data_IF_798496669088
#
_entry.id   IF_798496669088
#
_cell.length_a   1.000
_cell.length_b   1.000
_cell.length_c   1.000
_cell.angle_alpha   90.00
_cell.angle_beta   90.00
_cell.angle_gamma   90.00
#
_symmetry.space_group_name_H-M   'P 1'
#
loop_
_entity.id
_entity.type
_entity.pdbx_description
1 polymer ?
#
# COMPACT_ATOMS: atom_id res chain seq x y z
N UNK A 1 10.34 5.88 -4.49
CA UNK A 1 10.99 7.36 -4.70
C UNK A 1 10.44 7.91 -5.04
N UNK A 2 9.95 9.11 -4.68
CA UNK A 2 8.78 10.44 -5.38
C UNK A 2 8.95 10.43 -6.82
N UNK A 3 8.37 10.01 -7.62
CA UNK A 3 8.57 10.54 -8.74
C UNK A 3 7.48 11.25 -9.77
N UNK A 4 8.12 12.15 -11.12
CA UNK A 4 7.91 13.09 -11.74
C UNK A 4 5.82 12.37 -12.02
N UNK A 5 6.12 11.10 -12.42
CA UNK A 5 5.29 10.47 -13.09
C UNK A 5 3.78 10.29 -12.28
N UNK A 6 4.29 9.56 -10.69
CA UNK A 6 3.70 10.00 -9.36
C UNK A 6 3.15 11.48 -9.17
N UNK A 7 3.73 12.23 -8.92
CA UNK A 7 2.97 14.05 -8.67
C UNK A 7 2.11 14.42 -9.77
N UNK A 8 2.54 14.05 -11.06
CA UNK A 8 1.26 14.19 -12.16
C UNK A 8 0.18 13.43 -12.27
N UNK A 9 0.33 11.77 -11.74
CA UNK A 9 -0.83 11.28 -11.56
C UNK A 9 -1.82 11.46 -10.07
N UNK A 10 -1.09 11.69 -9.33
CA UNK A 10 -1.48 12.14 -8.23
C UNK A 10 -2.30 13.82 -8.09
N UNK A 11 -1.58 14.30 -9.05
CA UNK A 11 -2.47 15.45 -9.58
C UNK A 11 -3.62 15.70 -10.04
N UNK A 12 -3.61 14.97 -11.12
CA UNK A 12 -4.77 14.23 -12.23
C UNK A 12 -5.84 13.85 -11.27
N UNK A 13 -5.42 12.97 -10.45
CA UNK A 13 -6.37 12.24 -9.70
C UNK A 13 -7.10 13.20 -8.49
N UNK A 14 -6.41 14.04 -7.97
CA UNK A 14 -7.37 15.24 -7.32
C UNK A 14 -7.95 16.17 -8.19
N UNK A 15 -7.65 16.66 -9.27
CA UNK A 15 -8.58 17.56 -10.10
C UNK A 15 -9.76 16.39 -10.24
N UNK A 16 -9.53 15.20 -10.87
CA UNK A 16 -10.75 14.08 -11.43
C UNK A 16 -11.55 14.40 -9.76
N UNK A 17 -11.03 14.08 -8.89
CA UNK A 17 -11.87 13.49 -7.82
C UNK A 17 -12.61 15.17 -6.68
N UNK A 18 -12.03 16.43 -7.50
CA UNK A 18 -12.85 17.53 -7.30
C UNK A 18 -13.86 17.41 -8.21
N UNK A 19 -13.63 17.69 -9.50
CA UNK A 19 -14.86 17.44 -10.78
C UNK A 19 -15.89 16.37 -10.10
N UNK A 20 -15.52 15.48 -9.65
CA UNK A 20 -16.55 14.44 -9.62
C UNK A 20 -17.32 14.85 -8.38
N UNK A 21 -16.84 15.39 -7.39
CA UNK A 21 -17.21 16.27 -5.78
C UNK A 21 -18.29 17.38 -6.63
N UNK A 22 -17.49 18.05 -7.24
CA UNK A 22 -18.82 19.12 -7.65
C UNK A 22 -20.19 18.57 -8.58
N UNK A 23 -19.97 17.63 -9.90
CA UNK A 23 -20.50 16.84 -10.28
C UNK A 23 -21.52 16.26 -9.31
N UNK A 24 -21.08 16.00 -7.77
CA UNK A 24 -22.38 15.18 -7.38
C UNK A 24 -22.69 16.10 -6.52
N UNK A 25 -22.31 17.28 -5.91
CA UNK A 25 -22.90 18.28 -5.36
C UNK A 25 -23.86 18.94 -6.12
N UNK A 26 -23.62 18.84 -7.43
CA UNK A 26 -24.25 19.89 -8.19
C UNK A 26 -24.49 21.27 -7.86
N UNK A 27 -23.01 21.58 -7.54
CA UNK A 27 -22.69 23.03 -7.65
C UNK A 27 -22.19 23.88 -8.71
N UNK A 28 -22.82 24.90 -9.57
CA UNK A 28 -22.98 25.42 -10.44
C UNK A 28 -21.76 26.90 -10.05
N UNK A 29 -20.06 26.53 -10.36
CA UNK A 29 -19.38 27.60 -10.58
C UNK A 29 -19.75 28.57 -11.80
N UNK A 30 -19.90 30.08 -11.37
CA UNK A 30 -20.00 31.23 -11.94
C UNK A 30 -18.47 31.14 -12.98
N UNK A 31 -18.60 31.86 -14.02
CA UNK A 31 -17.23 31.89 -14.93
C UNK A 31 -16.30 32.79 -14.30
N UNK A 32 -16.11 32.81 -12.99
CA UNK A 32 -14.81 33.39 -12.51
C UNK A 32 -13.64 32.41 -11.83
N UNK A 33 -12.86 32.60 -11.16
CA UNK A 33 -11.82 32.12 -10.22
C UNK A 33 -11.70 30.92 -8.77
N UNK A 34 -13.23 31.85 -8.61
CA UNK A 34 -13.93 30.87 -7.50
C UNK A 34 -13.90 29.48 -7.40
N UNK A 35 -13.84 29.02 -8.40
CA UNK A 35 -13.47 27.20 -8.78
C UNK A 35 -11.96 27.11 -8.61
N UNK A 36 -11.48 27.71 -8.30
CA UNK A 36 -9.85 27.37 -8.73
C UNK A 36 -9.00 26.75 -7.24
N UNK A 37 -9.67 27.77 -6.49
CA UNK A 37 -8.79 26.70 -5.15
C UNK A 37 -9.57 25.67 -4.27
N UNK A 38 -10.61 25.23 -4.80
CA UNK A 38 -11.10 23.83 -4.46
C UNK A 38 -10.12 22.85 -5.19
N UNK A 39 -9.64 23.29 -6.61
CA UNK A 39 -8.90 22.10 -7.30
C UNK A 39 -7.42 21.96 -7.05
N UNK A 40 -7.21 23.17 -6.41
CA UNK A 40 -5.32 23.58 -5.69
C UNK A 40 -5.61 22.54 -4.51
N UNK A 41 -6.67 22.67 -3.72
CA UNK A 41 -6.68 22.41 -2.24
C UNK A 41 -6.61 20.91 -2.32
N UNK A 42 -7.54 20.12 -3.95
CA UNK A 42 -7.70 18.39 -3.97
C UNK A 42 -6.44 18.42 -4.17
N UNK A 43 -6.08 19.24 -5.47
CA UNK A 43 -4.15 18.44 -6.24
C UNK A 43 -3.38 18.29 -5.03
N UNK A 44 -2.85 19.14 -3.61
CA UNK A 44 -2.28 19.88 -2.89
C UNK A 44 -2.47 18.21 -1.75
N UNK A 45 -3.96 17.95 -1.48
CA UNK A 45 -4.07 16.96 -0.71
C UNK A 45 -3.65 15.27 -1.30
N UNK A 46 -3.64 15.26 -2.79
CA UNK A 46 -3.38 14.14 -3.44
C UNK A 46 -2.01 13.89 -3.23
N UNK A 47 -1.51 14.80 -4.02
CA UNK A 47 0.10 15.07 -3.80
C UNK A 47 1.17 14.70 -2.81
N UNK A 48 0.45 15.65 -1.51
CA UNK A 48 0.52 15.45 -0.57
C UNK A 48 0.84 13.83 0.00
N UNK A 49 -0.28 13.23 0.08
CA UNK A 49 -0.71 11.88 0.85
C UNK A 49 0.06 11.12 -0.47
N UNK A 50 0.20 11.26 -2.26
CA UNK A 50 1.28 10.37 -2.48
C UNK A 50 2.65 10.74 -1.80
N UNK A 51 3.48 11.61 -1.45
CA UNK A 51 4.59 11.90 -1.32
C UNK A 51 4.75 10.72 0.34
N UNK A 52 3.58 11.33 1.02
CA UNK A 52 4.32 10.22 2.53
C UNK A 52 3.78 8.77 1.95
N UNK A 53 2.86 8.44 1.49
CA UNK A 53 2.78 7.01 0.60
C UNK A 53 4.06 6.36 0.43
N UNK A 54 5.02 7.24 -0.55
CA UNK A 54 5.73 6.53 -1.44
C UNK A 54 6.56 6.57 0.26
N UNK A 55 7.22 7.12 0.98
CA UNK A 55 8.25 7.06 1.88
C UNK A 55 7.55 5.70 2.90
N UNK A 56 6.24 5.47 3.30
CA UNK A 56 5.96 3.99 3.99
C UNK A 56 6.66 2.73 2.74
N UNK A 57 6.20 2.80 1.53
CA UNK A 57 6.28 2.49 0.50
C UNK A 57 7.99 2.01 0.23
N UNK A 58 8.43 2.81 0.27
CA UNK A 58 9.98 2.47 0.60
C UNK A 58 10.78 1.66 1.65
N UNK A 59 10.42 2.32 3.22
CA UNK A 59 10.59 1.90 4.40
C UNK A 59 10.16 0.09 4.68
N UNK A 60 8.69 -0.08 4.01
CA UNK A 60 8.88 -1.71 3.64
C UNK A 60 9.33 -2.35 3.01
N UNK A 61 9.47 -2.04 1.68
CA UNK A 61 10.26 -2.49 0.83
C UNK A 61 11.88 -2.92 1.23
N UNK A 62 12.45 -1.65 1.94
CA UNK A 62 13.78 -2.07 1.73
C UNK A 62 13.93 -2.71 3.56
N UNK A 63 12.75 -3.02 4.63
CA UNK A 63 12.64 -3.92 5.23
C UNK A 63 12.74 -5.05 4.72
N UNK A 64 11.94 -5.77 3.82
CA UNK A 64 11.46 -6.90 3.69
C UNK A 64 12.53 -7.62 2.87
N UNK A 65 13.51 -6.89 1.84
CA UNK A 65 14.93 -7.02 1.10
C UNK A 65 15.40 -7.39 2.26
N UNK A 66 15.75 -6.82 3.38
CA UNK A 66 16.47 -7.16 4.68
C UNK A 66 16.40 -8.39 4.79
N UNK A 67 14.77 -8.34 5.34
CA UNK A 67 14.21 -9.81 5.87
C UNK A 67 14.76 -11.41 5.04
N UNK A 68 14.52 -10.82 3.30
CA UNK A 68 14.58 -11.79 2.40
C UNK A 68 15.87 -12.14 2.21
N UNK A 69 17.18 -11.20 2.46
CA UNK A 69 18.43 -11.17 2.24
C UNK A 69 18.94 -12.24 3.46
N UNK A 70 18.53 -11.72 4.73
CA UNK A 70 18.90 -12.78 5.88
C UNK A 70 18.04 -14.48 5.81
N UNK A 71 16.85 -14.43 4.86
CA UNK A 71 16.52 -15.90 4.24
C UNK A 71 17.20 -16.49 3.73
N UNK A 72 17.77 -16.02 2.43
CA UNK A 72 18.79 -16.26 1.75
C UNK A 72 19.84 -16.66 2.10
N UNK A 73 20.40 -15.98 3.18
CA UNK A 73 21.92 -16.60 3.82
C UNK A 73 21.84 -17.75 4.52
N UNK A 74 20.12 -17.61 5.71
CA UNK A 74 20.18 -19.05 6.49
C UNK A 74 20.07 -19.78 6.11
N UNK A 75 19.20 -20.01 4.31
CA UNK A 75 19.29 -21.44 3.02
C UNK A 75 20.73 -21.22 2.71
N UNK A 76 21.52 -20.67 2.70
CA UNK A 76 22.73 -20.95 1.96
C UNK A 76 24.00 -21.75 3.43
N UNK A 77 23.04 -21.28 4.46
CA UNK A 77 23.76 -21.76 5.85
C UNK A 77 23.12 -23.59 6.27
N UNK A 78 21.98 -23.84 5.26
CA UNK A 78 21.66 -24.98 5.72
C UNK A 78 21.85 -25.75 4.86
N UNK A 79 22.08 -25.51 3.29
CA UNK A 79 22.81 -26.43 2.15
C UNK A 79 24.19 -26.64 2.63
N UNK A 80 24.82 -25.58 3.07
CA UNK A 80 26.10 -25.89 3.78
C UNK A 80 26.20 -26.91 5.11
N UNK A 81 25.06 -26.79 5.73
CA UNK A 81 25.15 -27.87 6.89
C UNK A 81 24.76 -29.19 6.89
N UNK A 82 23.60 -29.00 6.20
CA UNK A 82 22.58 -30.18 5.69
C UNK A 82 23.77 -31.20 4.80
N UNK A 83 24.42 -31.83 5.60
CA UNK A 83 24.99 -33.37 5.68
C UNK A 83 24.95 -34.26 6.88
N UNK A 84 23.96 -33.74 7.67
CA UNK A 84 23.41 -34.69 8.64
C UNK A 84 21.91 -34.14 9.54
N UNK A 85 20.91 -35.04 8.93
CA UNK A 85 19.77 -35.18 9.82
C UNK A 85 19.02 -33.77 9.72
N UNK A 86 17.33 -34.48 8.95
CA UNK A 86 16.08 -33.99 8.05
C UNK A 86 15.74 -34.45 9.69
N UNK A 87 15.25 -33.45 10.44
CA UNK A 87 14.39 -33.10 11.52
C UNK A 87 13.08 -31.90 11.15
N UNK A 88 12.20 -32.63 11.33
CA UNK A 88 11.13 -31.95 10.38
C UNK A 88 10.37 -30.62 11.09
N UNK A 89 10.36 -29.46 9.86
CA UNK A 89 10.26 -28.22 9.70
C UNK A 89 8.67 -27.86 10.70
N UNK A 90 8.69 -28.01 11.79
CA UNK A 90 6.69 -27.82 12.22
C UNK A 90 7.00 -26.00 12.16
N UNK A 91 6.82 -25.28 10.71
CA UNK A 91 6.92 -24.13 10.54
C UNK A 91 5.62 -24.00 10.55
N UNK A 92 4.41 -24.81 10.48
CA UNK A 92 3.12 -24.30 10.33
C UNK A 92 1.90 -24.74 11.61
N UNK A 93 2.22 -24.32 12.57
CA UNK A 93 1.13 -23.88 13.55
C UNK A 93 1.07 -22.84 14.37
N UNK A 94 0.24 -22.57 14.97
CA UNK A 94 -0.58 -21.07 14.31
C UNK A 94 -0.94 -20.23 15.10
N UNK A 95 -0.55 -18.51 14.85
CA UNK A 95 -0.96 -17.62 15.65
C UNK A 95 -1.36 -16.41 14.61
N UNK A 96 -2.10 -16.68 13.27
CA UNK A 96 -2.91 -16.11 12.96
C UNK A 96 -3.63 -14.76 13.47
N UNK A 97 -3.07 -13.75 13.92
CA UNK A 97 -4.25 -13.09 15.20
C UNK A 97 -5.52 -13.02 14.54
N UNK A 98 -6.53 -12.07 15.46
CA UNK A 98 -7.79 -12.03 15.27
C UNK A 98 -8.46 -11.66 13.89
N UNK A 99 -7.71 -11.10 13.56
CA UNK A 99 -8.33 -10.35 11.97
C UNK A 99 -8.15 -11.36 10.97
N UNK A 100 -6.90 -12.68 11.06
CA UNK A 100 -7.33 -13.28 10.02
C UNK A 100 -8.23 -14.30 10.79
N UNK A 101 -8.95 -15.16 11.45
CA UNK A 101 -9.84 -15.79 12.39
C UNK A 101 -11.32 -15.06 12.02
N UNK A 102 -11.38 -13.67 11.88
CA UNK A 102 -12.75 -12.89 11.73
C UNK A 102 -12.93 -13.57 9.96
N UNK A 103 -11.72 -13.18 9.39
CA UNK A 103 -11.81 -12.96 7.36
C UNK A 103 -12.17 -15.01 7.16
N UNK A 104 -12.20 -15.57 7.92
CA UNK A 104 -12.13 -17.49 8.10
C UNK A 104 -13.40 -17.49 7.90
N UNK A 105 -13.94 -16.80 9.57
CA UNK A 105 -15.40 -17.41 9.70
C UNK A 105 -15.95 -16.29 8.83
N UNK A 106 -15.87 -15.54 8.04
CA UNK A 106 -17.03 -15.24 6.73
C UNK A 106 -16.86 -15.73 5.81
N UNK A 107 -15.73 -15.94 5.38
CA UNK A 107 -15.44 -16.47 4.39
C UNK A 107 -15.63 -17.98 3.96
N UNK A 108 -16.41 -18.71 4.72
CA UNK A 108 -17.08 -19.99 5.15
C UNK A 108 -18.32 -20.20 3.62
N UNK A 109 -18.33 -20.69 2.86
CA UNK A 109 -19.44 -20.85 1.81
C UNK A 109 -20.68 -21.40 3.11
N UNK A 110 -21.87 -21.07 3.12
CA UNK A 110 -22.95 -21.44 3.84
C UNK A 110 -23.37 -22.91 3.06
N UNK A 111 -23.37 -23.77 4.30
CA UNK A 111 -23.78 -24.83 4.35
C UNK A 111 -25.34 -24.84 5.03
#
# INVERSE_FOLDING_TARGET
>A
MVTTSGLVLSGLMGALARRLQVALIGKTYEKSFNRAGGYILSIGVFSGAYYVLDQYHQRNTELLQRRLSALREQRAQKDIFFEFAEQGDHRLSPNRGRFFDLMDKYGQPYR
#
